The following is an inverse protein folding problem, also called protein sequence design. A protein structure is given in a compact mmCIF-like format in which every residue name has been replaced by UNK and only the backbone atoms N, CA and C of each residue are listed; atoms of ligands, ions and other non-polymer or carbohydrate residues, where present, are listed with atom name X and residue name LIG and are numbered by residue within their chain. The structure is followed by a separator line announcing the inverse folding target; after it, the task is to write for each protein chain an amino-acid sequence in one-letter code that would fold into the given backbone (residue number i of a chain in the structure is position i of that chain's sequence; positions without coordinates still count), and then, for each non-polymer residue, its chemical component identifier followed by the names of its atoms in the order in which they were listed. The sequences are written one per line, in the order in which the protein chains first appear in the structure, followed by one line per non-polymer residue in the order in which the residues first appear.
data_IF_392245330085
#
_entry.id   IF_392245330085
#
_cell.length_a   1.000
_cell.length_b   1.000
_cell.length_c   1.000
_cell.angle_alpha   90.00
_cell.angle_beta   90.00
_cell.angle_gamma   90.00
#
_symmetry.space_group_name_H-M   'P 1'
#
loop_
_entity.id
_entity.type
_entity.pdbx_description
1 polymer ?
#
# COMPACT_ATOMS: atom_id res chain seq x y z
N UNK A 1 15.25 -10.87 -2.89
CA UNK A 1 13.81 -10.68 -3.50
C UNK A 1 12.72 -9.99 -3.23
N UNK A 2 12.25 -8.84 -4.24
CA UNK A 2 11.34 -8.24 -3.68
C UNK A 2 10.01 -9.08 -4.19
N UNK A 3 9.31 -8.66 -3.18
CA UNK A 3 7.40 -9.24 -3.26
C UNK A 3 6.53 -8.05 -3.36
N UNK A 4 5.91 -8.40 -4.57
CA UNK A 4 4.95 -7.35 -5.00
C UNK A 4 3.21 -7.84 -4.59
N UNK A 5 2.42 -7.37 -3.95
CA UNK A 5 1.31 -7.17 -3.66
C UNK A 5 0.25 -6.77 -4.67
N UNK A 6 -0.86 -7.64 -4.55
CA UNK A 6 -1.57 -7.46 -5.24
C UNK A 6 -2.83 -6.52 -4.75
N UNK A 7 -3.92 -6.19 -4.85
CA UNK A 7 -4.89 -4.93 -4.44
C UNK A 7 -5.35 -6.05 -3.20
N UNK A 8 -5.89 -6.58 -3.25
CA UNK A 8 -6.67 -7.75 -2.59
C UNK A 8 -5.34 -8.06 -1.38
N UNK A 9 -4.46 -8.22 -1.63
CA UNK A 9 -3.12 -8.28 -0.72
C UNK A 9 -2.99 -7.10 0.09
N UNK A 10 -2.87 -6.51 -0.40
CA UNK A 10 -2.15 -4.90 0.33
C UNK A 10 -3.62 -4.70 0.83
N UNK A 11 -5.04 -5.09 0.89
CA UNK A 11 -6.29 -4.43 1.61
C UNK A 11 -5.90 -5.33 2.87
N UNK A 12 -5.54 -6.63 3.05
CA UNK A 12 -5.45 -7.30 3.62
C UNK A 12 -4.39 -7.34 4.68
N UNK A 13 -3.09 -6.86 4.25
CA UNK A 13 -2.22 -6.51 5.11
C UNK A 13 -2.32 -5.45 5.85
N UNK A 14 -3.21 -4.18 5.13
CA UNK A 14 -3.73 -2.66 6.05
C UNK A 14 -4.56 -3.38 6.85
N UNK A 15 -5.04 -4.16 6.92
CA UNK A 15 -5.99 -4.56 8.24
C UNK A 15 -7.60 -4.68 7.66
N UNK A 16 -7.51 -5.09 6.08
CA UNK A 16 -9.05 -4.87 5.53
C UNK A 16 -9.48 -3.87 5.20
N UNK A 17 -8.27 -3.04 4.80
CA UNK A 17 -9.33 -1.11 4.62
C UNK A 17 -10.04 -1.49 2.96
N UNK A 18 -11.23 -0.93 2.91
CA UNK A 18 -11.77 -0.82 1.65
C UNK A 18 -11.13 -0.13 0.51
N UNK A 19 -11.72 -0.46 -0.41
CA UNK A 19 -11.18 -0.05 -2.07
C UNK A 19 -11.35 1.37 -1.67
N UNK A 20 -12.05 2.29 -1.70
CA UNK A 20 -12.24 3.39 -1.42
C UNK A 20 -11.16 3.97 -0.31
N UNK A 21 -10.95 3.86 0.67
CA UNK A 21 -10.15 3.98 1.60
C UNK A 21 -8.98 3.89 0.82
N UNK A 22 -7.77 2.55 0.23
CA UNK A 22 -7.01 2.38 -0.44
C UNK A 22 -6.84 3.85 -1.66
N UNK A 23 -7.87 4.60 -2.14
CA UNK A 23 -7.73 5.32 -3.50
C UNK A 23 -7.63 6.63 -2.68
N UNK A 24 -7.90 7.09 -1.60
CA UNK A 24 -8.00 8.15 -0.98
C UNK A 24 -6.70 8.45 -0.59
N UNK A 25 -5.81 7.16 0.42
CA UNK A 25 -4.66 7.07 0.77
C UNK A 25 -3.53 7.43 -0.50
N UNK A 26 -3.57 6.93 -1.53
CA UNK A 26 -2.86 6.94 -2.74
C UNK A 26 -3.40 8.23 -3.08
N UNK A 27 -4.56 9.39 -3.45
CA UNK A 27 -4.26 10.35 -3.52
C UNK A 27 -3.96 11.16 -2.55
N UNK A 28 -3.71 10.94 -1.73
CA UNK A 28 -3.07 11.74 -0.26
C UNK A 28 -1.83 11.35 -0.30
N UNK A 29 -0.71 10.93 -1.24
CA UNK A 29 0.64 10.23 -1.04
C UNK A 29 1.07 9.48 0.08
N UNK A 30 -0.18 8.89 1.08
CA UNK A 30 0.39 8.01 2.05
C UNK A 30 0.66 6.17 1.86
N UNK A 31 0.05 6.14 0.57
CA UNK A 31 1.14 4.65 0.10
C UNK A 31 1.52 5.34 -1.26
N UNK A 32 2.37 4.64 -1.41
CA UNK A 32 3.73 4.58 -2.88
C UNK A 32 2.55 4.27 -3.98
N UNK A 33 2.98 4.64 -5.36
CA UNK A 33 2.14 4.64 -6.56
C UNK A 33 2.38 3.20 -6.73
N UNK A 34 1.23 2.38 -7.00
CA UNK A 34 1.33 0.98 -7.77
C UNK A 34 1.92 0.79 -8.80
N UNK A 35 2.84 -0.28 -9.26
CA UNK A 35 3.19 -0.42 -10.50
C UNK A 35 1.86 -1.17 -10.84
N UNK A 36 1.34 -0.48 -12.76
CA UNK A 36 0.51 -1.33 -13.00
C UNK A 36 0.72 -1.95 -14.27
N UNK A 37 0.32 -3.36 -14.06
CA UNK A 37 0.74 -4.45 -15.55
C UNK A 37 -0.47 -5.06 -15.59
N UNK A 38 -0.73 -4.99 -16.83
CA UNK A 38 -2.06 -5.20 -17.76
C UNK A 38 -3.07 -4.41 -16.89
N UNK A 39 -4.38 -4.94 -16.71
CA UNK A 39 -5.43 -4.77 -15.95
C UNK A 39 -5.07 -4.54 -14.38
N UNK A 40 -4.17 -4.94 -13.49
CA UNK A 40 -3.67 -5.29 -12.14
C UNK A 40 -2.42 -3.95 -12.13
N UNK A 41 -2.80 -3.85 -10.50
CA UNK A 41 -1.82 -2.84 -9.97
C UNK A 41 -1.07 -3.94 -9.13
N UNK A 42 0.26 -3.39 -8.63
CA UNK A 42 0.75 -4.29 -7.87
C UNK A 42 1.56 -3.34 -7.16
N UNK A 43 2.28 -3.37 -6.07
CA UNK A 43 2.56 -2.71 -4.81
C UNK A 43 4.34 -3.21 -4.30
N UNK A 44 5.28 -2.78 -4.40
CA UNK A 44 6.59 -3.50 -3.95
C UNK A 44 6.18 -3.73 -1.96
N UNK A 45 6.50 -4.55 -1.30
CA UNK A 45 5.86 -5.00 -0.40
C UNK A 45 6.87 -3.91 0.50
N UNK A 46 8.01 -4.15 0.00
CA UNK A 46 9.06 -2.98 0.83
C UNK A 46 8.60 -1.42 0.76
N UNK A 47 8.32 -1.51 -0.44
CA UNK A 47 7.64 0.14 -0.12
C UNK A 47 6.52 0.07 0.65
N UNK A 48 5.72 -0.44 1.06
CA UNK A 48 4.75 -0.48 1.54
C UNK A 48 4.67 -0.49 2.87
N UNK A 49 5.94 -1.01 3.60
CA UNK A 49 6.42 -1.49 4.56
C UNK A 49 7.59 0.16 5.12
N UNK A 50 7.92 0.80 4.03
CA UNK A 50 8.50 1.77 4.23
C UNK A 50 7.12 3.12 4.56
N UNK A 51 6.64 2.60 3.45
CA UNK A 51 5.24 3.82 4.28
C UNK A 51 4.45 3.88 5.51
N UNK A 52 4.16 2.13 5.73
CA UNK A 52 3.50 2.31 7.24
C UNK A 52 4.67 2.53 8.13
N UNK A 53 5.53 2.36 8.24
CA UNK A 53 6.69 2.82 9.08
C UNK A 53 6.34 4.46 9.62
N UNK A 54 6.81 5.14 8.52
CA UNK A 54 6.73 6.78 8.44
C UNK A 54 5.22 6.97 8.84
N UNK A 55 4.32 6.76 8.88
CA UNK A 55 3.02 7.03 9.09
C UNK A 55 2.87 6.41 10.75
N UNK A 56 3.80 5.32 11.12
CA UNK A 56 3.33 5.15 12.58
C UNK A 56 4.48 5.72 13.28
N UNK A 57 4.20 7.10 13.57
CA UNK A 57 5.09 7.51 13.99
C UNK A 57 5.62 7.05 15.37
N UNK A 58 6.87 7.15 16.09
CA UNK A 58 6.88 6.96 17.56
C UNK A 58 6.54 7.90 18.46
N UNK A 59 5.74 7.79 19.14
CA UNK A 59 5.21 9.24 20.27
C UNK A 59 6.56 8.81 20.83
N UNK A 60 6.99 10.16 21.35
CA UNK A 60 7.69 10.39 22.07
C UNK A 60 7.48 10.88 23.43
#
# INVERSE_FOLDING_TARGET
MQTYLTFTELRSKLGGRSRSAIYLDLANGRLPQPIELGSRLYWPEGDIEAHLRCLQKPEV
#
